data_IF_078058646073
#
_entry.id   IF_078058646073
#
_cell.length_a   1.000
_cell.length_b   1.000
_cell.length_c   1.000
_cell.angle_alpha   90.00
_cell.angle_beta   90.00
_cell.angle_gamma   90.00
#
_symmetry.space_group_name_H-M   'P 1'
#
loop_
_entity.id
_entity.type
_entity.pdbx_description
1 polymer ?
#
# COMPACT_ATOMS: atom_id res chain seq x y z
N UNK A 1 -13.00 -46.65 84.08
CA UNK A 1 -13.33 -47.29 82.89
C UNK A 1 -13.63 -45.85 81.96
N UNK A 2 -13.11 -45.92 80.62
CA UNK A 2 -13.19 -45.28 79.59
C UNK A 2 -11.48 -45.05 78.76
N UNK A 3 -11.29 -45.89 78.07
CA UNK A 3 -10.37 -45.28 76.93
C UNK A 3 -10.50 -44.70 75.74
N UNK A 4 -9.90 -43.59 75.93
CA UNK A 4 -10.39 -42.59 74.70
C UNK A 4 -9.30 -43.22 73.60
N UNK A 5 -10.06 -43.81 72.35
CA UNK A 5 -9.40 -44.32 70.98
C UNK A 5 -9.45 -43.05 70.09
N UNK A 6 -8.57 -42.37 70.10
CA UNK A 6 -8.35 -41.19 68.91
C UNK A 6 -8.52 -41.74 67.36
N UNK A 7 -9.49 -41.57 66.33
CA UNK A 7 -9.64 -42.01 65.67
C UNK A 7 -8.45 -40.85 63.98
N UNK A 8 -7.67 -42.11 63.60
CA UNK A 8 -7.03 -41.12 62.62
C UNK A 8 -7.89 -40.96 61.39
N UNK A 9 -8.16 -39.70 60.97
CA UNK A 9 -8.66 -39.16 59.84
C UNK A 9 -7.63 -38.92 58.93
N UNK A 10 -7.94 -40.27 57.51
CA UNK A 10 -7.05 -39.92 56.26
C UNK A 10 -7.27 -39.17 55.46
N UNK A 11 -6.84 -37.87 55.24
CA UNK A 11 -7.22 -36.99 54.32
C UNK A 11 -6.67 -37.75 52.62
N UNK A 12 -7.58 -37.52 51.37
CA UNK A 12 -6.84 -37.92 50.31
C UNK A 12 -5.73 -37.48 49.09
N UNK A 13 -4.47 -38.08 49.45
CA UNK A 13 -3.00 -37.41 49.06
C UNK A 13 -3.66 -37.21 47.33
N UNK A 14 -3.77 -35.88 46.88
CA UNK A 14 -3.93 -34.62 45.63
C UNK A 14 -2.31 -36.14 45.09
N UNK A 15 -2.89 -36.75 43.90
CA UNK A 15 -1.54 -37.05 43.00
C UNK A 15 -1.48 -35.79 41.96
N UNK A 16 -0.47 -35.04 42.11
CA UNK A 16 -0.28 -33.97 40.95
C UNK A 16 0.72 -34.85 40.11
N UNK A 17 -0.37 -34.64 38.40
CA UNK A 17 0.90 -35.20 37.32
C UNK A 17 1.16 -34.55 36.96
N UNK A 18 3.06 -34.51 36.99
CA UNK A 18 3.78 -33.62 36.30
C UNK A 18 3.71 -33.90 34.64
N UNK A 19 4.19 -32.77 34.16
CA UNK A 19 4.27 -33.07 32.58
C UNK A 19 5.80 -33.39 32.36
N UNK A 20 5.48 -34.16 31.30
CA UNK A 20 7.28 -34.92 30.62
C UNK A 20 8.05 -33.65 30.08
N UNK A 21 8.73 -33.86 30.13
CA UNK A 21 9.78 -32.89 29.10
C UNK A 21 9.24 -33.22 27.67
N UNK A 22 9.44 -34.55 27.33
CA UNK A 22 9.42 -34.95 25.81
C UNK A 22 7.64 -34.75 25.48
N UNK A 23 6.93 -34.65 26.16
CA UNK A 23 5.58 -34.18 25.65
C UNK A 23 5.47 -32.44 25.60
N UNK A 24 6.59 -31.51 26.23
CA UNK A 24 6.51 -29.97 26.00
C UNK A 24 7.19 -30.52 24.48
N UNK A 25 8.34 -30.59 24.25
CA UNK A 25 9.35 -30.63 23.20
C UNK A 25 8.32 -31.45 21.89
N UNK A 26 7.86 -32.35 22.14
CA UNK A 26 6.86 -32.49 20.56
C UNK A 26 5.68 -31.68 20.60
N UNK A 27 5.31 -30.93 21.35
CA UNK A 27 4.63 -29.88 20.79
C UNK A 27 5.05 -28.72 20.51
N UNK A 28 6.20 -28.26 20.73
CA UNK A 28 6.65 -26.87 20.17
C UNK A 28 7.35 -27.20 18.74
N UNK A 29 7.48 -28.77 18.40
CA UNK A 29 7.77 -29.49 17.25
C UNK A 29 6.80 -29.03 16.18
N UNK A 30 5.72 -29.92 16.83
CA UNK A 30 4.25 -29.95 16.04
C UNK A 30 3.88 -28.38 15.45
N UNK A 31 3.69 -27.53 16.68
CA UNK A 31 3.19 -26.09 16.49
C UNK A 31 4.24 -25.29 15.39
N UNK A 32 6.04 -25.12 15.54
CA UNK A 32 6.74 -24.73 14.70
C UNK A 32 6.13 -25.05 13.31
N UNK A 33 5.92 -26.38 13.18
CA UNK A 33 6.19 -27.18 11.88
C UNK A 33 4.71 -26.69 11.24
N UNK A 34 3.57 -26.43 11.71
CA UNK A 34 2.48 -25.59 11.59
C UNK A 34 2.44 -24.61 11.61
N UNK A 35 3.39 -23.81 12.36
CA UNK A 35 3.44 -22.28 11.88
C UNK A 35 3.80 -21.70 10.85
N UNK A 36 5.00 -22.47 10.43
CA UNK A 36 5.71 -22.20 9.17
C UNK A 36 4.51 -21.95 7.67
N UNK A 37 3.80 -22.62 7.20
CA UNK A 37 2.81 -22.89 6.33
C UNK A 37 1.75 -21.58 6.57
N UNK A 38 1.12 -21.74 7.88
CA UNK A 38 0.42 -20.34 7.99
C UNK A 38 1.21 -18.97 8.01
N UNK A 39 2.31 -18.75 8.23
CA UNK A 39 3.25 -17.50 8.04
C UNK A 39 2.88 -17.32 6.58
N UNK A 40 3.79 -18.07 5.61
CA UNK A 40 4.17 -18.01 4.61
C UNK A 40 2.43 -17.89 3.62
N UNK A 41 1.56 -18.23 4.10
CA UNK A 41 0.12 -18.07 3.62
C UNK A 41 -0.31 -16.47 3.74
N UNK A 42 -0.20 -16.22 4.97
CA UNK A 42 -0.18 -14.32 5.72
C UNK A 42 0.24 -13.73 4.71
N UNK A 43 1.79 -14.16 4.67
CA UNK A 43 3.04 -13.08 3.77
C UNK A 43 2.16 -13.03 2.54
N UNK A 44 1.85 -13.76 1.68
CA UNK A 44 1.15 -13.73 -0.21
C UNK A 44 -0.11 -13.10 0.32
N UNK A 45 -0.55 -13.17 1.27
CA UNK A 45 -2.33 -12.34 1.51
C UNK A 45 -2.12 -10.69 1.83
N UNK A 46 -0.91 -11.06 2.55
CA UNK A 46 -0.78 -9.21 2.96
C UNK A 46 0.10 -8.56 1.38
N UNK A 47 1.02 -9.55 0.97
CA UNK A 47 1.24 -8.92 -0.40
C UNK A 47 0.48 -8.55 -1.93
N UNK A 48 -0.76 -9.30 -1.83
CA UNK A 48 -1.91 -9.00 -2.23
C UNK A 48 -2.80 -8.39 -1.96
N UNK A 49 -2.77 -7.87 -0.73
CA UNK A 49 -3.45 -6.85 -0.18
C UNK A 49 -3.23 -5.17 0.11
N UNK A 50 -1.71 -5.46 -0.29
CA UNK A 50 -1.22 -4.15 -0.61
C UNK A 50 -1.56 -3.75 -2.09
N UNK A 51 -1.18 -4.79 -2.94
CA UNK A 51 -1.26 -4.36 -4.86
C UNK A 51 -2.92 -4.04 -4.45
N UNK A 52 -3.91 -4.67 -4.27
CA UNK A 52 -5.09 -4.01 -4.32
C UNK A 52 -5.47 -3.02 -3.71
N UNK A 53 -4.96 -2.24 -2.39
CA UNK A 53 -4.89 -0.83 -1.84
C UNK A 53 -4.56 -0.15 -2.71
N UNK A 54 -3.21 -0.28 -3.33
CA UNK A 54 -2.43 0.98 -3.87
C UNK A 54 -3.12 0.89 -5.74
N UNK A 55 -3.40 0.19 -6.07
CA UNK A 55 -4.09 -0.15 -7.43
C UNK A 55 -5.36 0.48 -6.83
N UNK A 56 -6.33 0.64 -5.83
CA UNK A 56 -7.22 1.45 -5.28
C UNK A 56 -7.14 2.58 -5.19
N UNK A 57 -6.19 2.79 -4.49
CA UNK A 57 -5.87 4.88 -4.36
C UNK A 57 -5.15 5.16 -5.72
N UNK A 58 -5.07 4.46 -6.37
CA UNK A 58 -4.43 5.15 -8.04
C UNK A 58 -5.78 5.07 -9.33
N UNK A 59 -6.75 4.28 -8.84
CA UNK A 59 -8.11 4.80 -9.50
C UNK A 59 -8.82 5.87 -8.87
N UNK A 60 -8.72 6.24 -7.39
CA UNK A 60 -9.20 6.88 -6.41
C UNK A 60 -8.26 8.53 -6.95
N UNK A 61 -7.23 8.57 -6.92
CA UNK A 61 -6.30 9.45 -7.46
C UNK A 61 -6.98 10.10 -9.13
N UNK A 62 -6.55 9.10 -10.09
CA UNK A 62 -7.33 8.97 -11.43
C UNK A 62 -8.70 10.13 -11.83
N UNK A 63 -9.55 9.75 -10.91
CA UNK A 63 -10.55 10.49 -10.88
C UNK A 63 -10.48 11.54 -9.91
N UNK A 64 -10.02 11.97 -9.10
CA UNK A 64 -9.69 13.37 -8.09
C UNK A 64 -9.04 14.10 -9.43
N UNK A 65 -7.74 13.57 -10.33
CA UNK A 65 -7.32 14.16 -10.91
C UNK A 65 -7.92 14.50 -12.62
N UNK A 66 -9.07 13.90 -13.01
CA UNK A 66 -10.13 13.99 -13.93
C UNK A 66 -11.15 15.04 -14.01
N UNK A 67 -11.49 15.16 -12.61
CA UNK A 67 -12.21 16.09 -12.12
C UNK A 67 -11.42 17.41 -11.70
N UNK A 68 -10.64 17.65 -11.20
CA UNK A 68 -9.65 18.61 -10.77
C UNK A 68 -9.33 19.36 -12.59
N UNK A 69 -9.12 18.46 -13.18
CA UNK A 69 -8.45 19.00 -14.72
C UNK A 69 -9.71 19.45 -15.50
N UNK A 70 -11.08 19.22 -15.19
CA UNK A 70 -12.52 19.14 -15.57
C UNK A 70 -12.10 20.98 -15.09
N UNK A 71 -12.55 21.23 -13.93
CA UNK A 71 -12.76 22.91 -13.18
C UNK A 71 -11.24 23.47 -13.77
N UNK A 72 -9.82 23.29 -13.53
CA UNK A 72 -8.69 24.10 -13.70
C UNK A 72 -8.48 23.70 -14.90
N UNK A 73 -8.76 23.17 -16.03
CA UNK A 73 -8.41 23.19 -17.62
C UNK A 73 -6.73 22.50 -17.03
N UNK A 74 -5.93 22.40 -16.10
CA UNK A 74 -4.82 21.62 -15.97
C UNK A 74 -5.13 20.46 -15.43
N UNK A 75 -3.53 19.49 -15.53
CA UNK A 75 -3.06 18.37 -14.78
C UNK A 75 -2.47 18.96 -13.78
N UNK A 76 -2.20 18.07 -12.94
CA UNK A 76 -1.08 17.94 -11.75
C UNK A 76 0.51 19.00 -12.34
N UNK A 77 0.94 19.57 -11.28
CA UNK A 77 2.10 20.60 -11.75
C UNK A 77 1.87 21.77 -12.62
N UNK A 78 0.36 22.32 -12.78
CA UNK A 78 0.25 22.96 -13.82
C UNK A 78 0.57 22.95 -15.24
N UNK A 79 0.67 21.60 -15.48
CA UNK A 79 0.26 21.07 -17.53
C UNK A 79 -0.99 20.93 -17.76
N UNK A 80 -0.81 21.02 -19.42
CA UNK A 80 -1.64 21.29 -19.96
C UNK A 80 -2.82 19.63 -20.28
N UNK A 81 -3.24 20.28 -20.47
CA UNK A 81 -4.59 18.77 -20.75
C UNK A 81 -4.33 18.12 -22.22
N UNK A 82 -3.98 18.78 -22.56
CA UNK A 82 -4.02 18.77 -24.40
C UNK A 82 -2.67 18.02 -25.43
N UNK A 83 -1.94 17.63 -24.25
CA UNK A 83 -1.05 16.80 -25.07
C UNK A 83 0.46 15.74 -24.14
N UNK A 84 0.89 14.98 -24.43
CA UNK A 84 1.95 14.45 -23.89
C UNK A 84 3.12 15.44 -23.56
N UNK A 85 3.25 16.19 -22.97
CA UNK A 85 4.37 17.20 -22.17
C UNK A 85 5.71 16.77 -22.33
N UNK A 86 6.50 16.47 -23.51
CA UNK A 86 7.87 15.96 -23.51
C UNK A 86 8.96 16.61 -23.18
N UNK A 87 8.90 17.99 -21.68
CA UNK A 87 9.57 18.74 -21.09
C UNK A 87 9.95 18.05 -20.26
N UNK A 88 11.29 18.75 -19.85
CA UNK A 88 11.78 18.40 -18.25
C UNK A 88 11.19 18.99 -17.52
N UNK A 89 11.02 17.98 -16.09
CA UNK A 89 10.19 18.69 -14.84
C UNK A 89 8.90 19.11 -14.85
N UNK A 90 8.12 18.26 -15.98
CA UNK A 90 6.72 18.34 -15.93
C UNK A 90 5.91 17.25 -15.30
N UNK A 91 6.83 16.59 -14.11
CA UNK A 91 6.34 14.90 -13.67
C UNK A 91 6.41 16.21 -11.92
N UNK A 92 5.59 14.78 -11.13
CA UNK A 92 5.41 15.38 -9.93
C UNK A 92 5.14 14.30 -9.09
N UNK A 93 6.16 14.30 -8.11
CA UNK A 93 7.00 12.87 -7.21
C UNK A 93 6.01 12.53 -6.08
N UNK A 94 5.07 13.58 -5.86
CA UNK A 94 4.20 13.97 -4.39
C UNK A 94 2.96 14.21 -4.78
N UNK A 95 2.07 13.89 -5.18
CA UNK A 95 0.73 14.32 -5.67
C UNK A 95 0.11 14.65 -3.86
N UNK A 96 0.59 14.36 -3.06
CA UNK A 96 0.09 15.55 -1.93
C UNK A 96 0.33 16.43 -1.55
N UNK A 97 1.06 17.34 -2.26
CA UNK A 97 1.85 19.10 -1.81
C UNK A 97 0.12 19.74 -2.90
N UNK A 98 0.99 20.91 -2.52
CA UNK A 98 -0.04 22.03 -2.82
C UNK A 98 0.01 22.22 -4.25
N UNK A 99 1.14 22.11 -4.95
CA UNK A 99 1.36 21.78 -6.30
C UNK A 99 0.68 20.70 -6.96
N UNK A 100 0.55 19.86 -6.66
CA UNK A 100 -0.32 18.89 -7.50
C UNK A 100 -1.68 18.84 -7.26
N UNK A 101 -2.26 20.07 -6.77
CA UNK A 101 -3.67 20.58 -6.36
C UNK A 101 -4.80 19.66 -6.39
N UNK A 102 -4.91 17.86 -5.57
CA UNK A 102 -5.55 17.40 -5.31
C UNK A 102 -6.22 17.31 -3.89
N UNK A 103 -5.50 18.03 -2.71
CA UNK A 103 -5.90 17.76 -1.42
C UNK A 103 -5.96 19.58 -0.97
N UNK A 104 -4.53 20.07 -1.01
CA UNK A 104 -5.01 21.85 -1.11
C UNK A 104 -4.32 22.38 -2.55
N UNK A 105 -4.64 23.49 -2.28
CA UNK A 105 -3.63 24.64 -3.32
C UNK A 105 -2.78 25.44 -3.39
N UNK A 106 -1.91 25.37 -4.04
CA UNK A 106 -0.80 26.57 -4.08
C UNK A 106 -0.91 27.98 -4.57
N UNK A 107 -2.77 27.93 -5.06
CA UNK A 107 -3.08 29.06 -5.69
C UNK A 107 -2.91 29.31 -6.87
N UNK A 108 -2.32 28.76 -7.35
CA UNK A 108 -1.91 28.95 -8.87
C UNK A 108 -3.10 28.64 -10.03
N UNK A 109 -3.55 27.71 -9.41
CA UNK A 109 -4.64 26.79 -10.01
C UNK A 109 -5.93 28.10 -10.66
N UNK A 110 -6.31 28.39 -11.62
CA UNK A 110 -7.31 29.24 -12.22
C UNK A 110 -8.34 27.90 -11.90
N UNK A 111 -10.20 28.50 -11.34
CA UNK A 111 -10.76 27.29 -11.24
C UNK A 111 -10.43 26.55 -10.55
N UNK A 112 -10.13 26.77 -9.51
CA UNK A 112 -9.58 25.47 -8.24
C UNK A 112 -10.73 25.38 -7.62
N UNK A 113 -11.76 24.77 -7.44
CA UNK A 113 -13.21 24.00 -6.43
C UNK A 113 -12.64 23.38 -5.61
N UNK A 114 -11.29 22.39 -5.18
CA UNK A 114 -11.00 21.38 -4.39
C UNK A 114 -11.50 21.93 -3.00
N UNK A 115 -11.31 21.08 -2.27
CA UNK A 115 -10.15 19.90 -2.47
C UNK A 115 -10.79 18.84 -3.32
N UNK A 116 -10.05 17.69 -4.11
CA UNK A 116 -10.73 17.06 -4.85
C UNK A 116 -10.36 15.47 -4.09
N UNK A 117 -9.47 15.17 -3.52
CA UNK A 117 -8.99 14.37 -2.25
C UNK A 117 -8.98 14.69 -0.36
N UNK A 118 -9.41 14.31 0.58
CA UNK A 118 -9.36 14.69 1.95
C UNK A 118 -7.78 14.32 2.33
N UNK A 119 -7.28 13.22 1.99
CA UNK A 119 -6.23 13.27 2.08
C UNK A 119 -5.08 12.00 1.46
N UNK A 120 -4.04 12.15 0.85
CA UNK A 120 -3.54 11.04 0.10
C UNK A 120 -2.48 10.75 1.17
N UNK A 121 -2.16 9.45 1.10
CA UNK A 121 -1.86 8.49 2.50
C UNK A 121 -0.34 8.25 0.97
N UNK A 122 0.84 8.17 1.45
CA UNK A 122 1.73 7.09 1.06
C UNK A 122 1.03 5.70 0.35
N UNK A 123 1.66 4.90 -0.75
CA UNK A 123 1.34 3.61 -1.22
C UNK A 123 1.78 2.65 0.07
N UNK A 124 1.30 1.27 0.18
CA UNK A 124 1.33 0.64 1.01
C UNK A 124 2.75 -0.28 1.17
N UNK A 125 4.05 0.42 0.51
CA UNK A 125 5.37 0.36 1.01
C UNK A 125 5.97 1.57 1.09
N UNK A 126 5.53 2.62 1.24
CA UNK A 126 6.12 3.93 1.79
C UNK A 126 5.97 5.02 1.06
N UNK A 127 6.00 4.61 -0.29
CA UNK A 127 6.39 5.83 -1.42
C UNK A 127 5.04 6.86 -1.61
N UNK A 128 5.42 8.31 -1.76
CA UNK A 128 4.64 8.52 -2.37
C UNK A 128 4.18 8.34 -3.88
N UNK A 129 2.67 8.99 -4.23
CA UNK A 129 2.12 8.46 -5.22
C UNK A 129 2.43 9.69 -6.54
N UNK A 130 2.79 9.54 -7.64
CA UNK A 130 3.24 10.10 -8.51
C UNK A 130 2.20 10.92 -9.69
N UNK A 131 2.75 11.69 -10.44
CA UNK A 131 1.82 12.33 -11.53
C UNK A 131 3.16 12.56 -13.07
N UNK A 132 2.90 11.94 -13.95
CA UNK A 132 3.69 12.38 -14.93
C UNK A 132 3.11 12.34 -16.66
N UNK A 133 3.38 13.35 -17.20
CA UNK A 133 2.49 13.54 -18.36
C UNK A 133 3.58 12.80 -19.53
N UNK A 134 5.01 12.25 -19.83
CA UNK A 134 5.66 11.74 -20.51
C UNK A 134 6.12 10.30 -19.93
N UNK A 135 5.62 10.02 -19.18
CA UNK A 135 6.09 8.67 -18.23
C UNK A 135 6.69 7.34 -19.56
N UNK A 136 7.32 7.16 -19.90
CA UNK A 136 8.41 5.87 -20.80
C UNK A 136 7.63 4.70 -20.08
N UNK A 137 6.94 4.43 -20.84
CA UNK A 137 6.33 2.23 -20.67
C UNK A 137 6.63 1.50 -21.19
N UNK A 138 7.69 1.84 -22.33
CA UNK A 138 8.28 0.57 -23.08
C UNK A 138 9.77 1.02 -22.93
N UNK A 139 10.90 -0.28 -22.66
CA UNK A 139 11.84 -0.36 -22.63
C UNK A 139 12.75 -0.33 -23.90
N UNK A 140 12.53 -0.31 -24.87
CA UNK A 140 12.68 -0.16 -26.12
C UNK A 140 12.85 1.03 -26.57
N UNK A 141 13.83 1.20 -27.58
CA UNK A 141 14.03 2.33 -28.45
C UNK A 141 13.16 3.16 -28.91
N UNK A 142 11.56 2.39 -29.22
CA UNK A 142 10.76 3.16 -29.56
C UNK A 142 10.01 3.91 -28.40
N UNK A 143 10.30 5.07 -28.20
CA UNK A 143 9.86 5.75 -27.40
C UNK A 143 8.10 5.31 -26.58
N UNK A 144 7.10 5.10 -26.20
CA UNK A 144 6.00 5.27 -25.72
C UNK A 144 5.90 6.10 -24.34
N UNK A 145 5.59 7.18 -25.12
CA UNK A 145 5.02 8.30 -23.22
C UNK A 145 4.14 8.48 -23.15
N UNK A 146 3.35 8.45 -22.36
CA UNK A 146 2.03 8.66 -22.00
C UNK A 146 1.62 9.34 -20.53
N UNK A 147 1.03 10.02 -20.67
CA UNK A 147 0.63 10.94 -19.18
C UNK A 147 -0.16 9.57 -18.42
N UNK A 148 0.38 9.64 -17.32
CA UNK A 148 0.41 8.77 -16.03
C UNK A 148 0.13 9.40 -14.69
N UNK A 149 -0.73 8.40 -13.83
CA UNK A 149 -0.71 8.34 -12.13
C UNK A 149 -0.53 7.22 -11.68
N UNK A 150 0.24 6.90 -10.94
CA UNK A 150 0.89 5.71 -10.25
C UNK A 150 1.55 5.86 -9.09
N UNK A 151 2.07 4.58 -8.52
CA UNK A 151 2.82 4.10 -7.63
C UNK A 151 3.77 3.68 -7.92
N UNK A 152 4.88 4.12 -7.48
CA UNK A 152 6.60 3.10 -7.55
C UNK A 152 6.28 1.46 -6.68
N UNK A 153 5.51 1.01 -6.25
CA UNK A 153 5.21 -0.25 -5.66
C UNK A 153 6.40 -0.50 -4.73
N UNK A 154 6.67 -1.94 -5.01
CA UNK A 154 7.66 -2.30 -3.59
C UNK A 154 8.77 -2.41 -3.68
N UNK A 155 9.25 -1.86 -4.66
CA UNK A 155 11.22 -1.25 -4.66
C UNK A 155 11.03 0.16 -4.94
N UNK A 156 10.23 1.13 -4.96
CA UNK A 156 10.01 2.55 -4.75
C UNK A 156 11.03 2.82 -6.18
N UNK A 157 11.32 2.49 -7.20
CA UNK A 157 11.70 2.52 -8.49
C UNK A 157 11.11 3.04 -9.40
N UNK A 158 11.47 3.45 -10.26
CA UNK A 158 11.10 3.65 -11.54
C UNK A 158 10.71 5.07 -11.94
N UNK A 159 11.30 6.34 -11.68
CA UNK A 159 11.61 7.47 -11.98
C UNK A 159 11.48 7.76 -13.46
N UNK A 160 10.63 8.05 -14.22
CA UNK A 160 11.14 8.18 -16.03
C UNK A 160 10.96 7.04 -16.54
N UNK A 161 11.12 6.12 -16.02
CA UNK A 161 11.43 4.84 -16.89
C UNK A 161 10.58 3.44 -15.60
N UNK A 162 9.35 3.05 -16.75
CA UNK A 162 8.82 2.05 -16.12
C UNK A 162 9.51 0.53 -16.31
N UNK A 163 9.22 0.28 -14.94
CA UNK A 163 9.02 -1.25 -14.14
C UNK A 163 8.13 -2.12 -13.82
N UNK A 164 8.35 -3.37 -13.68
CA UNK A 164 7.40 -4.33 -13.81
C UNK A 164 6.65 -4.16 -12.38
N UNK A 165 6.90 -3.17 -11.28
CA UNK A 165 5.81 -3.50 -10.20
C UNK A 165 5.70 -2.39 -10.08
N UNK A 166 6.11 -1.55 -10.43
CA UNK A 166 4.79 -0.36 -10.59
C UNK A 166 3.39 -0.22 -11.02
N UNK A 167 2.97 0.53 -10.34
CA UNK A 167 0.95 0.33 -10.20
C UNK A 167 0.70 1.74 -11.24
N UNK A 168 0.50 1.93 -12.30
CA UNK A 168 0.12 3.18 -13.03
C UNK A 168 -1.50 2.61 -13.84
N UNK A 169 -2.01 4.08 -14.02
CA UNK A 169 -2.86 4.28 -14.99
C UNK A 169 -2.57 5.47 -16.13
N UNK A 170 -3.14 4.94 -17.27
CA UNK A 170 -3.16 5.62 -18.15
C UNK A 170 -3.63 6.68 -18.64
N UNK A 171 -3.69 7.71 -19.22
CA UNK A 171 -5.14 8.41 -19.29
C UNK A 171 -4.88 8.71 -21.09
N UNK A 172 -5.72 8.49 -21.69
CA UNK A 172 -6.06 8.92 -23.18
C UNK A 172 -6.35 10.37 -23.10
N UNK A 173 -5.11 10.74 -23.99
CA UNK A 173 -5.07 12.08 -24.35
C UNK A 173 -5.40 11.86 -25.65
N UNK A 174 -6.20 12.40 -26.58
CA UNK A 174 -6.77 12.56 -27.82
C UNK A 174 -5.59 13.59 -28.56
N UNK A 175 -4.76 13.21 -29.54
CA UNK A 175 -3.52 13.65 -30.21
C UNK A 175 -3.85 14.37 -31.29
#
# INVERSE_FOLDING_TARGET
MKTNMKRCVSTPKNCRAGFTLIELLTIIAIISLLFSFVFASLRDARGKARLAEAQTTVNQLRRAITVMSEDTGEWPNHKKIDAIELTPNNEIWDLSTPAAGLVTTDGAYSGWSGPYMASIKNDPWGNPYFFDTDYDIDPSPSVLNAVVVGSFGPNGQGQNIYDTDNIIHIFIVEQ
#
